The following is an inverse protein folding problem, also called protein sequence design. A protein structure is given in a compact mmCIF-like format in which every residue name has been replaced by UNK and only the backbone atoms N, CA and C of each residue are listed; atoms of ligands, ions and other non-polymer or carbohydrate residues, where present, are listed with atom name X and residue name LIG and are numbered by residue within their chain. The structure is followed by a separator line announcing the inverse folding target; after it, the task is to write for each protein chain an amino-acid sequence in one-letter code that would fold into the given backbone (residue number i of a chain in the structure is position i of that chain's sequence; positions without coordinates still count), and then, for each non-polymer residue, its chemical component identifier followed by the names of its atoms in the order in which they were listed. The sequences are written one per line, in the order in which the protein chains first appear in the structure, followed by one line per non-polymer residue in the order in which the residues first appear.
data_IF_175192835104
#
_entry.id   IF_175192835104
#
_cell.length_a   1.000
_cell.length_b   1.000
_cell.length_c   1.000
_cell.angle_alpha   90.00
_cell.angle_beta   90.00
_cell.angle_gamma   90.00
#
_symmetry.space_group_name_H-M   'P 1'
#
loop_
_entity.id
_entity.type
_entity.pdbx_description
1 polymer ?
#
# COMPACT_ATOMS: atom_id res chain seq x y z
N UNK A 1 -14.72 -4.29 -5.25
CA UNK A 1 -14.23 -3.48 -6.15
C UNK A 1 -15.15 -2.90 -7.28
N UNK A 2 -14.95 -1.60 -7.55
CA UNK A 2 -15.75 -1.27 -9.20
C UNK A 2 -15.47 -2.01 -9.98
N UNK A 3 -16.28 -2.67 -10.91
CA UNK A 3 -15.61 -3.72 -11.85
C UNK A 3 -14.99 -2.87 -13.46
N UNK A 4 -14.67 -1.16 -13.27
CA UNK A 4 -14.41 -0.85 -14.11
C UNK A 4 -13.04 -0.19 -13.49
N UNK A 5 -12.41 -0.58 -12.41
CA UNK A 5 -11.46 0.06 -12.26
C UNK A 5 -10.21 0.07 -12.83
N UNK A 6 -9.97 -1.50 -13.90
CA UNK A 6 -8.74 -1.17 -14.76
C UNK A 6 -8.90 -0.18 -15.89
N UNK A 7 -10.03 0.03 -16.52
CA UNK A 7 -10.61 -0.01 -17.46
C UNK A 7 -10.13 2.05 -17.14
N UNK A 8 -10.69 2.58 -16.00
CA UNK A 8 -10.60 4.26 -15.46
C UNK A 8 -8.70 4.17 -14.97
N UNK A 9 -7.86 3.14 -14.63
CA UNK A 9 -6.74 3.43 -14.54
C UNK A 9 -6.26 3.47 -16.28
N UNK A 10 -6.32 2.88 -16.69
CA UNK A 10 -5.71 2.73 -18.67
C UNK A 10 -6.08 3.98 -19.06
N UNK A 11 -7.12 4.65 -18.71
CA UNK A 11 -7.43 6.26 -19.62
C UNK A 11 -6.75 6.74 -18.94
N UNK A 12 -6.21 6.82 -17.27
CA UNK A 12 -5.44 7.91 -16.80
C UNK A 12 -3.83 7.80 -17.12
N UNK A 13 -2.98 6.19 -17.76
CA UNK A 13 -2.18 6.03 -18.17
C UNK A 13 -2.00 6.98 -19.56
N UNK A 14 -3.18 6.18 -20.24
CA UNK A 14 -2.95 6.95 -21.78
C UNK A 14 -3.00 8.73 -22.48
N UNK A 15 -3.50 8.88 -20.81
CA UNK A 15 -3.62 10.40 -20.73
C UNK A 15 -2.40 11.20 -19.74
N UNK A 16 -1.45 10.05 -19.49
CA UNK A 16 -0.01 10.65 -19.22
C UNK A 16 -0.11 10.81 -17.71
N UNK A 17 -1.22 10.46 -17.22
CA UNK A 17 -1.51 10.76 -15.76
C UNK A 17 -1.12 9.62 -14.95
N UNK A 18 -0.36 9.01 -13.94
CA UNK A 18 0.04 7.82 -13.09
C UNK A 18 -0.82 7.96 -11.80
N UNK A 19 -1.80 7.22 -12.06
CA UNK A 19 -2.52 6.68 -10.72
C UNK A 19 -1.93 6.24 -9.33
N UNK A 20 -2.46 7.01 -8.48
CA UNK A 20 -2.00 6.42 -7.20
C UNK A 20 -2.86 5.40 -6.42
N UNK A 21 -2.75 4.60 -6.09
CA UNK A 21 -4.03 3.40 -6.00
C UNK A 21 -3.36 3.56 -4.10
N UNK A 22 -4.52 4.47 -3.28
CA UNK A 22 -4.18 4.68 -2.04
C UNK A 22 -4.46 3.25 -1.22
N UNK A 23 -4.02 3.05 -0.07
CA UNK A 23 -3.60 1.47 1.03
C UNK A 23 -4.66 0.59 0.38
N UNK A 24 -4.44 0.23 -0.50
CA UNK A 24 -4.91 -1.46 -1.02
C UNK A 24 -4.48 -2.73 -0.02
N UNK A 25 -3.71 -2.33 0.23
CA UNK A 25 -3.48 -3.43 1.72
C UNK A 25 -4.90 -3.29 2.53
N UNK A 26 -5.89 -2.40 2.68
CA UNK A 26 -6.95 -2.35 3.28
C UNK A 26 -8.16 -3.19 2.64
N UNK A 27 -8.34 -3.18 1.23
CA UNK A 27 -9.16 -3.70 0.20
C UNK A 27 -8.72 -5.23 0.36
N UNK A 28 -10.16 -5.41 1.03
CA UNK A 28 -10.43 -7.21 0.97
C UNK A 28 -10.36 -7.87 -0.10
N UNK A 29 -10.59 -7.47 -1.65
CA UNK A 29 -10.30 -8.22 -2.90
C UNK A 29 -8.84 -8.32 -3.03
N UNK A 30 -8.11 -7.17 -2.48
CA UNK A 30 -6.81 -7.04 -3.11
C UNK A 30 -5.86 -7.93 -2.03
N UNK A 31 -6.24 -7.88 -0.67
CA UNK A 31 -5.89 -9.10 0.35
C UNK A 31 -5.99 -10.28 -0.25
N UNK A 32 -7.17 -10.89 -0.76
CA UNK A 32 -8.06 -12.57 -1.46
C UNK A 32 -6.88 -12.25 -2.49
N UNK A 33 -6.86 -11.44 -3.16
CA UNK A 33 -6.20 -11.81 -4.93
C UNK A 33 -5.16 -10.92 -5.41
N UNK A 34 -3.97 -10.84 -4.39
CA UNK A 34 -2.98 -9.35 -4.80
C UNK A 34 -2.14 -9.79 -6.03
N UNK A 35 -2.58 -10.96 -6.99
CA UNK A 35 -2.05 -10.94 -8.52
C UNK A 35 -2.85 -10.03 -9.09
N UNK A 36 -3.92 -9.33 -8.89
CA UNK A 36 -4.67 -7.92 -9.85
C UNK A 36 -4.23 -7.14 -9.18
N UNK A 37 -3.32 -7.03 -8.00
CA UNK A 37 -2.83 -5.67 -7.64
C UNK A 37 -1.23 -5.47 -8.54
N UNK A 38 -0.79 -6.94 -8.25
CA UNK A 38 0.42 -6.68 -8.83
C UNK A 38 0.61 -5.88 -10.51
N UNK A 39 -0.52 -6.88 -11.81
CA UNK A 39 -0.85 -6.38 -12.80
C UNK A 39 -0.81 -5.07 -13.35
N UNK A 40 -1.81 -4.74 -12.30
CA UNK A 40 -2.38 -2.92 -11.78
C UNK A 40 -0.67 -1.95 -11.68
N UNK A 41 0.53 -2.68 -10.98
CA UNK A 41 1.47 -2.26 -10.72
C UNK A 41 2.40 -2.77 -11.60
N UNK A 42 2.27 -3.44 -12.53
CA UNK A 42 3.25 -3.41 -14.02
C UNK A 42 2.69 -2.69 -15.36
N UNK A 43 1.26 -2.53 -15.05
CA UNK A 43 0.80 -1.31 -15.86
C UNK A 43 1.39 -0.39 -15.59
N UNK A 44 2.04 0.34 -14.44
CA UNK A 44 2.34 1.36 -14.09
C UNK A 44 1.46 2.05 -12.75
N UNK A 45 0.76 1.73 -12.16
CA UNK A 45 0.09 2.32 -10.67
C UNK A 45 0.92 2.36 -9.86
N UNK A 46 1.19 2.94 -8.96
CA UNK A 46 1.76 3.30 -7.73
C UNK A 46 0.72 3.10 -6.72
N UNK A 47 1.35 2.17 -5.95
CA UNK A 47 1.02 2.26 -4.37
C UNK A 47 1.34 2.87 -3.78
N UNK A 48 0.09 3.42 -2.85
CA UNK A 48 0.61 4.26 -1.21
C UNK A 48 -0.06 3.06 -0.28
N UNK A 49 0.79 2.52 0.72
CA UNK A 49 0.74 2.26 1.89
C UNK A 49 0.40 3.13 2.97
N UNK A 50 -0.49 2.17 3.55
CA UNK A 50 -1.12 3.80 4.77
C UNK A 50 -0.11 3.40 6.15
N UNK A 51 0.44 4.57 6.84
CA UNK A 51 0.97 4.29 8.19
C UNK A 51 0.49 3.59 9.28
N UNK A 52 -0.47 3.83 9.37
CA UNK A 52 -1.14 3.08 10.15
C UNK A 52 -1.25 1.39 9.84
N UNK A 53 -1.39 0.80 8.50
CA UNK A 53 -1.06 -0.63 8.53
C UNK A 53 -0.29 -1.31 8.81
N UNK A 54 0.97 -0.83 8.73
CA UNK A 54 2.19 -1.11 9.29
C UNK A 54 2.32 -1.04 10.84
N UNK A 55 1.55 -0.24 11.51
CA UNK A 55 1.99 -0.50 13.01
C UNK A 55 0.30 -0.88 13.37
N UNK A 56 -0.25 -1.57 12.88
CA UNK A 56 -1.21 -2.40 13.27
C UNK A 56 -2.67 -1.70 13.58
N UNK A 57 -2.81 -0.27 13.60
CA UNK A 57 -3.90 0.81 13.23
C UNK A 57 -5.27 0.02 12.99
N UNK A 58 -4.79 -0.73 11.66
CA UNK A 58 -5.84 -1.28 11.02
C UNK A 58 -6.14 -2.33 10.84
N UNK A 59 -5.30 -3.62 11.77
CA UNK A 59 -5.83 -4.86 12.30
C UNK A 59 -4.71 -5.69 11.54
N UNK A 60 -4.50 -7.26 11.75
CA UNK A 60 -3.28 -7.62 11.31
C UNK A 60 -3.44 -8.28 9.92
N UNK A 61 -4.55 -8.04 9.55
CA UNK A 61 -4.71 -8.67 8.12
C UNK A 61 -4.25 -7.33 6.97
N UNK A 62 -4.22 -6.32 7.53
CA UNK A 62 -4.14 -4.90 6.57
C UNK A 62 -2.36 -4.80 7.41
N UNK A 63 -2.06 -4.99 7.80
CA UNK A 63 -0.85 -5.18 8.55
C UNK A 63 0.00 -6.23 7.67
N UNK A 64 0.21 -7.44 7.45
CA UNK A 64 0.10 -8.24 6.98
C UNK A 64 0.69 -8.20 5.61
N UNK A 65 -0.33 -7.76 4.68
CA UNK A 65 -0.43 -7.26 3.42
C UNK A 65 -0.19 -6.47 3.23
N UNK A 66 0.10 -5.22 3.84
CA UNK A 66 1.47 -4.03 3.69
C UNK A 66 2.86 -4.73 3.69
N UNK A 67 3.65 -5.87 4.55
CA UNK A 67 4.26 -6.03 4.65
C UNK A 67 4.35 -7.08 3.40
N UNK A 68 3.45 -8.00 3.34
CA UNK A 68 3.80 -8.37 2.08
C UNK A 68 4.12 -7.80 0.55
N UNK A 69 2.80 -6.72 0.39
CA UNK A 69 3.19 -5.73 -0.61
C UNK A 69 5.22 -5.14 -0.94
N UNK A 70 5.47 -4.86 0.52
CA UNK A 70 6.75 -4.50 0.37
C UNK A 70 7.23 -5.53 -0.18
N UNK A 71 7.50 -6.59 0.60
CA UNK A 71 8.29 -7.69 0.38
C UNK A 71 8.65 -8.08 -1.57
N UNK A 72 6.92 -8.44 -1.71
CA UNK A 72 7.01 -8.07 -3.35
C UNK A 72 7.51 -7.38 -4.27
N UNK A 73 7.77 -6.11 -3.93
CA UNK A 73 8.07 -4.96 -4.22
C UNK A 73 7.11 -4.60 -5.12
N UNK A 74 5.58 -4.52 -4.50
CA UNK A 74 4.80 -3.90 -5.41
C UNK A 74 4.45 -2.90 -4.41
N UNK A 75 4.84 -2.00 -3.32
CA UNK A 75 4.69 -1.07 -2.85
C UNK A 75 5.21 0.00 -2.72
N UNK A 76 4.92 1.40 -3.35
CA UNK A 76 6.04 2.32 -3.52
C UNK A 76 6.07 3.43 -2.52
N UNK A 77 4.87 3.94 -1.92
CA UNK A 77 4.85 5.14 -1.40
C UNK A 77 4.34 4.41 0.46
N UNK A 78 4.60 5.16 1.03
CA UNK A 78 4.39 5.36 2.51
C UNK A 78 3.57 6.61 2.53
N UNK A 79 2.42 6.94 3.11
CA UNK A 79 1.64 7.83 3.99
C UNK A 79 1.09 8.13 4.93
N UNK A 80 1.11 8.92 5.55
CA UNK A 80 0.49 9.59 6.90
C UNK A 80 -1.23 8.50 7.30
N UNK A 81 -1.75 9.36 6.42
CA UNK A 81 -3.46 9.43 6.24
C UNK A 81 -3.88 9.86 7.40
N UNK A 82 -2.97 11.18 8.02
CA UNK A 82 -3.84 11.75 9.14
C UNK A 82 -4.92 12.78 9.06
N UNK A 83 -5.25 12.16 10.06
CA UNK A 83 -6.99 13.57 10.05
C UNK A 83 -6.73 13.80 11.50
N UNK A 84 -5.87 13.70 12.11
CA UNK A 84 -6.02 14.73 13.61
C UNK A 84 -4.66 14.58 14.00
N UNK A 85 -3.97 16.02 14.56
CA UNK A 85 -2.79 15.87 15.55
C UNK A 85 -2.15 15.40 16.27
N UNK A 86 -3.33 14.50 16.86
CA UNK A 86 -3.51 13.49 18.35
C UNK A 86 -3.95 12.19 17.81
N UNK A 87 -3.59 11.29 18.76
CA UNK A 87 -4.12 9.68 18.44
C UNK A 87 -5.68 9.58 18.15
N UNK A 88 -6.45 8.45 17.82
CA UNK A 88 -5.62 7.50 17.32
C UNK A 88 -5.04 7.82 15.54
N UNK A 89 -5.20 9.06 14.65
CA UNK A 89 -5.20 9.41 13.74
C UNK A 89 -3.97 10.50 13.55
N UNK A 90 -3.01 10.71 14.30
CA UNK A 90 -2.07 11.46 13.75
C UNK A 90 -1.18 10.75 13.11
N UNK A 91 0.07 11.67 12.43
CA UNK A 91 0.90 11.22 11.71
C UNK A 91 2.37 10.61 12.12
N UNK A 92 1.78 9.53 12.23
CA UNK A 92 3.17 7.95 12.78
C UNK A 92 3.99 7.58 11.90
N UNK A 93 4.62 8.22 11.45
CA UNK A 93 5.44 8.26 9.98
C UNK A 93 6.77 7.09 10.54
N UNK A 94 7.11 8.32 11.34
CA UNK A 94 8.91 7.44 12.29
C UNK A 94 8.71 5.96 12.31
N UNK A 95 7.60 5.57 13.34
CA UNK A 95 6.98 4.31 13.46
C UNK A 95 7.24 3.21 12.63
N UNK A 96 6.18 3.69 11.36
CA UNK A 96 5.92 2.98 10.14
C UNK A 96 7.06 3.04 9.03
N UNK A 97 8.40 4.00 9.21
CA UNK A 97 9.68 4.17 8.82
C UNK A 97 10.52 2.36 9.51
N UNK A 98 10.43 2.46 11.09
CA UNK A 98 11.24 1.31 11.55
C UNK A 98 10.87 0.42 10.79
N UNK A 99 9.27 0.00 11.11
CA UNK A 99 8.99 -1.34 10.09
C UNK A 99 9.40 -1.55 8.61
N UNK A 100 9.52 -0.73 7.85
CA UNK A 100 9.97 -0.71 6.74
C UNK A 100 11.33 -1.16 6.51
N UNK A 101 12.21 -0.25 7.66
CA UNK A 101 13.55 -0.86 7.64
C UNK A 101 13.79 -2.35 8.33
N UNK A 102 13.29 -2.43 9.28
CA UNK A 102 13.10 -4.16 9.48
C UNK A 102 12.87 -5.06 8.60
N UNK A 103 12.10 -4.83 7.73
CA UNK A 103 11.76 -5.53 6.47
C UNK A 103 12.48 -5.35 5.64
N UNK A 104 13.47 -4.64 4.85
CA UNK A 104 14.52 -4.51 4.19
C UNK A 104 15.65 -4.76 5.05
N UNK A 105 16.09 -5.18 6.34
CA UNK A 105 17.17 -5.74 6.68
C UNK A 105 16.88 -7.09 6.65
N UNK A 106 15.74 -7.75 6.47
CA UNK A 106 15.67 -9.32 6.47
C UNK A 106 15.68 -9.74 5.24
N UNK A 107 15.45 -8.93 4.13
CA UNK A 107 15.52 -9.45 2.60
C UNK A 107 17.23 -9.65 2.75
N UNK A 108 18.12 -8.91 3.31
CA UNK A 108 19.79 -9.16 2.91
C UNK A 108 20.33 -10.11 3.70
N UNK A 109 19.55 -10.76 4.86
CA UNK A 109 20.03 -11.74 4.96
C UNK A 109 19.85 -13.57 4.78
N UNK A 110 18.58 -13.26 3.70
CA UNK A 110 17.97 -14.56 2.99
C UNK A 110 18.64 -14.92 1.88
#
# INVERSE_FOLDING_TARGET
MPIFLEDVLGRLLTQRLVPVLAHPERNIEFQRKPKRLEQLVEEGAVVQIASGSLTGQYGDEARKTAEQFILQGMAHVVASEMHANTPPRSPILSDSFSVCYEIDRRKIID
#
